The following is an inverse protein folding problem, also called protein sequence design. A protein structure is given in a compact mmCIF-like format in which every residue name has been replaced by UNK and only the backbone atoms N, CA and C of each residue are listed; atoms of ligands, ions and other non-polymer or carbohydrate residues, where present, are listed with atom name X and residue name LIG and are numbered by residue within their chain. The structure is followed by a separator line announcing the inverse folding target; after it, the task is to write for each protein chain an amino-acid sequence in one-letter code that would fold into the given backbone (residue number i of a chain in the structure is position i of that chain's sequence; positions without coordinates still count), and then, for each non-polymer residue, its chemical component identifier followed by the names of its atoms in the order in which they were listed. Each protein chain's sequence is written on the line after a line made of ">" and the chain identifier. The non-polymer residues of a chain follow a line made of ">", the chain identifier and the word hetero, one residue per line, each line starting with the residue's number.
data_IF_384304584112
#
_entry.id   IF_384304584112
#
_cell.length_a   1.000
_cell.length_b   1.000
_cell.length_c   1.000
_cell.angle_alpha   90.00
_cell.angle_beta   90.00
_cell.angle_gamma   90.00
#
_symmetry.space_group_name_H-M   'P 1'
#
loop_
_entity.id
_entity.type
_entity.pdbx_description
1 polymer ?
#
# COMPACT_ATOMS: atom_id res chain seq x y z
N UNK A 1 3.46 19.34 -4.50
CA UNK A 1 3.66 18.58 -5.68
C UNK A 1 3.31 16.99 -4.89
N UNK A 2 2.76 16.42 -4.74
CA UNK A 2 3.07 15.23 -3.61
C UNK A 2 4.36 14.51 -4.37
N UNK A 3 4.90 13.92 -3.04
CA UNK A 3 6.33 12.70 -3.58
C UNK A 3 6.26 11.77 -4.87
N UNK A 4 7.42 11.74 -5.61
CA UNK A 4 7.21 10.75 -6.88
C UNK A 4 7.70 9.48 -6.78
N UNK A 5 7.43 9.36 -5.42
CA UNK A 5 7.99 7.83 -4.43
C UNK A 5 6.97 8.11 -2.87
N UNK A 6 6.61 6.70 -2.94
CA UNK A 6 5.49 6.75 -1.62
C UNK A 6 4.49 6.59 -2.00
N UNK A 7 4.09 5.10 -1.21
CA UNK A 7 2.01 4.97 -0.93
C UNK A 7 1.43 6.03 -0.18
N UNK A 8 0.49 6.88 -0.64
CA UNK A 8 -0.11 7.27 -0.48
C UNK A 8 -1.34 7.09 0.11
N UNK A 9 -1.69 7.33 1.00
CA UNK A 9 -3.11 6.67 1.80
C UNK A 9 -4.13 8.07 0.29
N UNK A 10 -4.78 7.62 -0.03
CA UNK A 10 -5.85 8.09 -1.11
C UNK A 10 -6.91 8.73 -0.66
N UNK A 11 -7.64 9.64 -1.17
CA UNK A 11 -8.73 10.62 -0.54
C UNK A 11 -9.57 10.34 0.21
N UNK A 12 -9.89 8.99 -0.32
CA UNK A 12 -11.72 8.10 0.08
C UNK A 12 -11.30 7.32 1.68
N UNK A 13 -9.78 7.40 2.28
CA UNK A 13 -9.80 7.10 3.27
C UNK A 13 -10.27 7.61 4.05
N UNK A 14 -11.48 7.15 4.70
CA UNK A 14 -12.03 8.34 5.62
C UNK A 14 -11.79 8.07 7.46
N UNK A 15 -10.85 6.81 7.78
CA UNK A 15 -10.23 6.99 9.07
C UNK A 15 -8.58 6.69 8.87
N UNK A 16 -7.82 7.27 9.10
CA UNK A 16 -6.36 6.77 8.95
C UNK A 16 -6.25 5.68 9.85
N UNK A 17 -6.55 5.54 11.23
CA UNK A 17 -6.19 4.08 11.83
C UNK A 17 -6.36 2.97 11.16
N UNK A 18 -8.00 2.74 11.12
CA UNK A 18 -8.41 2.14 10.22
C UNK A 18 -7.94 1.45 8.68
N UNK A 19 -7.37 2.56 8.02
CA UNK A 19 -6.75 2.43 7.19
C UNK A 19 -5.33 1.67 7.03
N UNK A 20 -4.76 2.25 8.14
CA UNK A 20 -3.26 1.83 8.36
C UNK A 20 -3.61 0.26 8.87
N UNK A 21 -4.64 -0.29 9.62
CA UNK A 21 -4.82 -1.52 10.02
C UNK A 21 -4.77 -2.59 9.16
N UNK A 22 -6.14 -1.82 8.39
CA UNK A 22 -6.47 -2.40 7.08
C UNK A 22 -5.39 -3.06 5.65
N UNK A 23 -4.00 -2.30 5.97
CA UNK A 23 -2.68 -2.29 5.09
C UNK A 23 -1.87 -3.27 5.58
N UNK A 24 -1.89 -3.40 7.21
CA UNK A 24 -0.87 -4.04 7.51
C UNK A 24 -1.40 -5.28 7.53
N UNK A 25 -2.74 -5.63 7.45
CA UNK A 25 -3.40 -7.03 7.24
C UNK A 25 -3.30 -7.26 6.01
N UNK A 26 -3.21 -6.46 5.00
CA UNK A 26 -2.99 -6.92 3.59
C UNK A 26 -1.39 -7.41 3.19
N UNK A 27 -0.94 -6.45 3.74
CA UNK A 27 1.12 -6.65 3.94
C UNK A 27 1.05 -8.32 4.46
N UNK A 28 0.71 -8.53 5.74
CA UNK A 28 1.33 -9.71 6.37
C UNK A 28 0.65 -11.29 5.30
N UNK A 29 -0.31 -10.89 4.14
CA UNK A 29 -0.67 -11.95 3.62
C UNK A 29 0.89 -12.14 2.35
N UNK A 30 1.45 -11.57 2.53
CA UNK A 30 3.27 -11.66 1.98
C UNK A 30 2.31 -11.81 0.10
N UNK A 31 1.83 -10.80 -0.11
CA UNK A 31 1.54 -11.18 -1.71
C UNK A 31 2.91 -10.72 -2.69
N UNK A 32 2.60 -12.24 -3.62
CA UNK A 32 3.90 -11.59 -5.02
C UNK A 32 3.20 -10.40 -5.79
N UNK A 33 1.70 -10.30 -5.52
CA UNK A 33 1.07 -9.71 -6.65
C UNK A 33 0.30 -8.19 -6.23
N UNK A 34 0.00 -7.29 -6.45
CA UNK A 34 -0.82 -5.93 -5.78
C UNK A 34 -0.98 -4.81 -6.93
N UNK A 35 -2.52 -5.26 -7.62
CA UNK A 35 -2.98 -4.44 -8.42
C UNK A 35 -3.81 -3.10 -7.44
N UNK A 36 -3.16 -1.71 -8.00
CA UNK A 36 -3.87 -0.88 -7.48
C UNK A 36 -4.55 0.04 -8.29
N UNK A 37 -5.83 0.41 -7.80
CA UNK A 37 -6.86 1.34 -8.61
C UNK A 37 -5.96 2.63 -9.10
N UNK A 38 -4.89 3.26 -8.93
CA UNK A 38 -4.23 4.33 -9.40
C UNK A 38 -2.91 4.05 -9.70
N UNK A 39 -2.09 4.08 -10.57
CA UNK A 39 -0.70 4.15 -10.90
C UNK A 39 -0.47 1.99 -11.38
N UNK A 40 0.85 1.57 -11.23
CA UNK A 40 1.47 0.64 -11.76
C UNK A 40 1.23 -0.34 -11.08
N UNK A 41 1.00 -1.73 -11.28
CA UNK A 41 0.53 -2.74 -10.23
C UNK A 41 2.08 -3.32 -9.93
N UNK A 42 2.45 -3.50 -8.73
CA UNK A 42 3.41 -4.27 -8.22
C UNK A 42 3.54 -5.98 -8.12
N UNK A 43 4.51 -5.79 -8.81
CA UNK A 43 4.75 -7.85 -9.24
C UNK A 43 6.09 -8.48 -8.84
N UNK A 44 6.15 -9.15 -7.89
CA UNK A 44 7.25 -10.39 -7.61
C UNK A 44 7.24 -9.90 -6.01
N UNK A 45 7.55 -8.68 -5.49
CA UNK A 45 7.78 -8.66 -4.52
C UNK A 45 6.77 -7.16 -3.75
N UNK A 46 5.59 -7.60 -3.88
CA UNK A 46 4.63 -6.75 -3.59
C UNK A 46 4.54 -7.20 -1.93
N UNK A 47 4.65 -8.16 -1.00
CA UNK A 47 4.47 -8.45 -0.12
C UNK A 47 5.87 -7.17 0.85
N UNK A 48 7.13 -7.15 0.29
CA UNK A 48 8.10 -6.73 0.85
C UNK A 48 7.92 -4.96 0.17
N UNK A 49 7.16 -4.72 -0.57
CA UNK A 49 7.04 -3.26 -1.29
C UNK A 49 6.01 -2.52 0.01
N UNK A 50 4.99 -3.12 0.51
CA UNK A 50 4.07 -3.09 1.05
C UNK A 50 4.53 -2.91 2.31
N UNK A 51 5.42 -3.50 2.87
CA UNK A 51 5.72 -3.70 4.32
C UNK A 51 6.92 -2.18 4.50
N UNK A 52 7.29 -2.06 3.69
CA UNK A 52 8.11 -0.83 3.15
C UNK A 52 8.03 0.27 3.12
N UNK A 53 6.50 0.36 2.78
CA UNK A 53 6.01 1.78 3.01
C UNK A 53 5.08 1.89 3.91
N UNK A 54 4.78 1.41 5.14
CA UNK A 54 4.55 1.06 6.57
C UNK A 54 5.43 1.97 7.44
N UNK A 55 6.72 2.35 7.00
CA UNK A 55 7.79 2.92 7.68
C UNK A 55 8.53 1.96 8.68
#
# INVERSE_FOLDING_TARGET
>A
MPPETGVIPGAFNVDPTTMLESYRMLADLDPHTVCVGHGTSVVGDAGAAMRTALG
#
